data_IF_836638746841
#
_entry.id   IF_836638746841
#
_cell.length_a   1.000
_cell.length_b   1.000
_cell.length_c   1.000
_cell.angle_alpha   90.00
_cell.angle_beta   90.00
_cell.angle_gamma   90.00
#
_symmetry.space_group_name_H-M   'P 1'
#
loop_
_entity.id
_entity.type
_entity.pdbx_description
1 polymer ?
#
# COMPACT_ATOMS: atom_id res chain seq x y z
N UNK A 1 6.66 21.58 10.14
CA UNK A 1 6.07 20.29 9.22
C UNK A 1 6.16 18.62 9.93
N UNK A 2 5.25 18.50 10.36
CA UNK A 2 4.99 17.13 10.67
C UNK A 2 5.29 16.02 9.53
N UNK A 3 6.14 15.34 9.51
CA UNK A 3 7.01 14.55 8.79
C UNK A 3 5.89 13.38 8.95
N UNK A 4 4.94 12.88 7.52
CA UNK A 4 4.21 12.20 7.69
C UNK A 4 4.89 10.24 7.63
N UNK A 5 4.52 9.54 8.36
CA UNK A 5 5.19 8.17 8.31
C UNK A 5 4.78 7.46 7.08
N UNK A 6 5.77 6.86 6.21
CA UNK A 6 5.87 6.01 5.11
C UNK A 6 5.70 4.76 5.02
N UNK A 7 4.85 4.05 4.53
CA UNK A 7 4.53 2.51 4.72
C UNK A 7 5.13 1.53 3.53
N UNK A 8 5.20 0.66 3.12
CA UNK A 8 4.60 -0.01 2.48
C UNK A 8 4.15 -1.55 2.84
N UNK A 9 3.65 -1.34 2.16
CA UNK A 9 2.65 -3.12 2.04
C UNK A 9 2.91 -4.42 1.65
N UNK A 10 3.59 -5.50 3.04
CA UNK A 10 3.33 -6.96 1.77
C UNK A 10 2.40 -7.53 1.81
N UNK A 11 2.19 -7.78 0.47
CA UNK A 11 0.62 -8.93 -0.30
C UNK A 11 -0.19 -7.69 0.04
N UNK A 12 -0.53 -8.14 -1.25
CA UNK A 12 -2.03 -6.99 -1.51
C UNK A 12 -3.45 -7.66 -2.08
N UNK A 13 -3.78 -8.63 -0.78
CA UNK A 13 -5.06 -9.75 -0.83
C UNK A 13 -6.20 -8.47 0.02
N UNK A 14 -6.73 -9.59 0.46
CA UNK A 14 -8.27 -9.12 1.02
C UNK A 14 -8.14 -7.67 1.87
N UNK A 15 -7.14 -8.57 3.17
CA UNK A 15 -6.53 -8.06 4.03
C UNK A 15 -5.33 -6.79 3.55
N UNK A 16 -4.91 -6.51 2.99
CA UNK A 16 -4.12 -5.95 2.33
C UNK A 16 -4.27 -4.75 2.05
N UNK A 17 -5.15 -4.65 1.30
CA UNK A 17 -6.26 -3.71 0.91
C UNK A 17 -6.87 -2.90 1.67
N UNK A 18 -7.57 -3.76 2.52
CA UNK A 18 -7.99 -3.34 4.28
C UNK A 18 -7.17 -2.35 4.77
N UNK A 19 -6.27 -2.73 4.91
CA UNK A 19 -4.45 -2.24 5.64
C UNK A 19 -4.32 -0.69 4.63
N UNK A 20 -4.12 -0.48 3.50
CA UNK A 20 -4.13 0.25 2.78
C UNK A 20 -5.00 1.51 3.23
N UNK A 21 -6.70 1.05 3.26
CA UNK A 21 -7.69 1.81 2.97
C UNK A 21 -7.33 2.68 4.42
N UNK A 22 -7.10 1.63 5.46
CA UNK A 22 -6.88 2.21 7.42
C UNK A 22 -6.15 3.16 7.49
N UNK A 23 -4.99 2.62 6.76
CA UNK A 23 -3.49 3.51 6.91
C UNK A 23 -4.13 5.14 6.36
N UNK A 24 -4.37 5.16 4.80
CA UNK A 24 -4.87 6.61 4.27
C UNK A 24 -5.90 7.21 5.17
N UNK A 25 -6.87 6.21 5.93
CA UNK A 25 -8.11 7.51 6.71
C UNK A 25 -7.15 7.89 8.35
N UNK A 26 -6.07 7.05 8.56
CA UNK A 26 -5.30 8.02 10.06
C UNK A 26 -4.07 8.63 9.67
N UNK A 27 -4.30 8.97 8.01
CA UNK A 27 -2.89 9.74 7.41
C UNK A 27 -1.56 9.66 7.39
N UNK A 28 -1.73 8.14 7.09
CA UNK A 28 -0.34 7.72 6.56
C UNK A 28 -0.21 7.61 5.48
N UNK A 29 1.09 7.49 4.83
CA UNK A 29 1.01 7.52 3.37
C UNK A 29 1.66 6.08 3.05
N UNK A 30 0.97 5.33 2.17
CA UNK A 30 1.66 4.07 1.61
C UNK A 30 1.94 4.44 0.29
N UNK A 31 3.28 4.05 0.47
CA UNK A 31 4.32 4.20 -0.90
C UNK A 31 4.76 3.37 -1.74
N UNK A 32 3.97 1.83 -1.12
CA UNK A 32 4.69 0.90 -2.32
C UNK A 32 3.74 0.01 -1.84
N UNK A 33 3.99 -1.29 -2.53
CA UNK A 33 3.63 -2.72 -2.06
C UNK A 33 4.67 -3.86 -2.48
N UNK A 34 4.57 -5.11 -2.00
CA UNK A 34 5.62 -6.10 -2.47
C UNK A 34 4.80 -7.13 -2.57
N UNK A 35 4.67 -8.32 -3.24
CA UNK A 35 4.02 -9.07 -4.04
C UNK A 35 4.97 -10.03 -4.29
N UNK A 36 4.99 -11.32 -4.72
CA UNK A 36 5.61 -12.58 -4.97
C UNK A 36 6.49 -12.68 -6.59
N UNK A 37 5.86 -11.25 -7.51
CA UNK A 37 6.77 -11.26 -8.56
C UNK A 37 6.55 -9.61 -8.53
N UNK A 38 7.17 -8.79 -9.43
CA UNK A 38 7.22 -7.58 -10.16
C UNK A 38 5.92 -7.01 -10.61
N UNK A 39 5.39 -8.00 -11.35
CA UNK A 39 4.35 -8.19 -12.23
C UNK A 39 3.51 -7.50 -11.19
N UNK A 40 2.92 -8.70 -10.67
CA UNK A 40 2.07 -8.58 -9.67
C UNK A 40 1.88 -7.78 -8.66
N UNK A 41 3.01 -7.21 -8.14
CA UNK A 41 3.09 -6.21 -7.30
C UNK A 41 2.70 -4.44 -8.16
N UNK A 42 3.12 -4.42 -9.27
CA UNK A 42 2.75 -3.42 -10.45
C UNK A 42 1.34 -3.52 -10.52
N UNK A 43 0.85 -4.94 -10.95
CA UNK A 43 -0.64 -4.61 -11.04
C UNK A 43 -1.43 -4.28 -10.27
N UNK A 44 -1.11 -4.13 -8.50
CA UNK A 44 -1.54 -4.24 -6.94
C UNK A 44 -1.88 -2.70 -6.87
N UNK A 45 -0.20 -2.30 -7.26
CA UNK A 45 -0.43 -0.48 -6.65
C UNK A 45 -0.68 -0.03 -7.89
N UNK A 46 -1.25 -0.14 -9.29
CA UNK A 46 -1.77 0.43 -10.38
C UNK A 46 -3.38 0.50 -9.69
N UNK A 47 -3.88 -0.99 -9.41
CA UNK A 47 -5.32 -0.91 -8.71
C UNK A 47 -5.86 -0.32 -7.79
N UNK A 48 -4.52 0.02 -6.56
CA UNK A 48 -4.79 0.62 -5.35
C UNK A 48 -4.39 2.39 -5.66
N UNK A 49 -3.77 2.63 -6.61
CA UNK A 49 -3.74 4.06 -7.05
C UNK A 49 -1.99 4.66 -6.32
N UNK A 50 -1.11 3.27 -6.22
CA UNK A 50 0.06 3.60 -5.56
C UNK A 50 1.08 3.64 -6.88
#
# INVERSE_FOLDING_TARGET
MVKKIKVGISGGGFVGNAHVEALRRIGVEVVGIAEATSELAKQKADALGL
#
